data_IF_529133319108
#
_entry.id   IF_529133319108
#
_cell.length_a   1.000
_cell.length_b   1.000
_cell.length_c   1.000
_cell.angle_alpha   90.00
_cell.angle_beta   90.00
_cell.angle_gamma   90.00
#
_symmetry.space_group_name_H-M   'P 1'
#
loop_
_entity.id
_entity.type
_entity.pdbx_description
1 polymer ?
#
# COMPACT_ATOMS: atom_id res chain seq x y z
N UNK A 1 45.11 5.65 83.73
CA UNK A 1 43.56 6.56 82.98
C UNK A 1 42.94 5.92 82.63
N UNK A 2 41.55 6.87 83.55
CA UNK A 2 39.60 5.92 83.42
C UNK A 2 40.06 5.83 82.12
N UNK A 3 39.23 4.45 82.06
CA UNK A 3 38.43 4.33 80.93
C UNK A 3 37.22 4.67 80.59
N UNK A 4 36.46 4.82 79.04
CA UNK A 4 35.07 5.69 79.18
C UNK A 4 34.60 5.29 79.85
N UNK A 5 34.26 4.32 80.14
CA UNK A 5 33.38 3.65 81.38
C UNK A 5 33.11 4.67 82.80
N UNK A 6 34.46 4.36 83.20
CA UNK A 6 34.98 4.80 84.75
C UNK A 6 34.54 6.86 84.55
N UNK A 7 35.30 7.06 83.03
CA UNK A 7 34.36 8.90 83.18
C UNK A 7 32.88 9.17 82.75
N UNK A 8 31.84 8.15 82.46
CA UNK A 8 30.89 8.40 82.68
C UNK A 8 30.35 8.22 83.68
N UNK A 9 30.90 6.64 84.65
CA UNK A 9 30.53 6.51 85.93
C UNK A 9 30.45 8.01 86.64
N UNK A 10 31.91 7.99 87.03
CA UNK A 10 32.17 9.31 87.72
C UNK A 10 31.51 10.75 87.26
N UNK A 11 31.21 10.99 86.17
CA UNK A 11 29.92 12.10 85.48
C UNK A 11 28.74 11.96 86.25
N UNK A 12 28.08 10.93 85.98
CA UNK A 12 26.92 9.92 86.61
C UNK A 12 26.79 10.53 88.06
N UNK A 13 27.96 10.13 88.66
CA UNK A 13 27.93 10.23 90.30
C UNK A 13 27.95 12.02 90.78
N UNK A 14 28.24 12.74 89.46
CA UNK A 14 28.49 14.27 90.11
C UNK A 14 27.32 15.42 89.38
N UNK A 15 26.67 14.48 88.48
CA UNK A 15 25.37 15.26 87.65
C UNK A 15 23.98 14.30 88.46
N UNK A 16 23.61 15.17 89.68
CA UNK A 16 22.21 14.58 90.05
C UNK A 16 21.21 14.23 89.46
N UNK A 17 20.21 13.11 90.05
CA UNK A 17 19.22 12.30 89.45
C UNK A 17 18.56 13.12 88.43
N UNK A 18 18.34 14.19 88.46
CA UNK A 18 17.76 14.83 87.43
C UNK A 18 18.24 15.35 86.11
N UNK A 19 19.88 15.42 86.14
CA UNK A 19 20.14 15.68 85.03
C UNK A 19 20.79 14.09 84.36
N UNK A 20 20.69 13.00 85.33
CA UNK A 20 21.27 11.80 84.66
C UNK A 20 19.64 11.26 83.83
N UNK A 21 18.27 11.31 84.52
CA UNK A 21 17.74 11.53 83.74
C UNK A 21 17.26 12.05 82.44
N UNK A 22 17.63 13.33 82.50
CA UNK A 22 17.69 14.22 81.39
C UNK A 22 18.48 13.63 80.31
N UNK A 23 19.96 13.18 80.68
CA UNK A 23 20.84 12.81 79.54
C UNK A 23 20.29 11.55 79.02
N UNK A 24 19.56 10.50 79.77
CA UNK A 24 18.89 9.09 79.41
C UNK A 24 17.89 9.43 78.61
N UNK A 25 17.05 10.65 79.01
CA UNK A 25 15.74 10.77 77.69
C UNK A 25 16.57 11.51 76.61
N UNK A 26 17.46 12.12 76.32
CA UNK A 26 18.26 12.93 75.25
C UNK A 26 18.61 11.70 74.69
N UNK A 27 19.56 10.77 75.31
CA UNK A 27 20.19 9.55 74.66
C UNK A 27 18.78 8.57 73.80
N UNK A 28 18.06 8.22 74.01
CA UNK A 28 16.65 7.95 73.56
C UNK A 28 16.54 8.23 72.62
N UNK A 29 16.04 10.18 72.74
CA UNK A 29 15.54 10.47 71.91
C UNK A 29 16.37 10.62 70.63
N UNK A 30 17.57 10.94 70.93
CA UNK A 30 18.88 10.35 69.71
C UNK A 30 19.18 9.20 69.26
N UNK A 31 19.15 7.96 69.80
CA UNK A 31 19.18 6.94 69.44
C UNK A 31 17.46 6.34 68.63
N UNK A 32 16.48 6.80 69.08
CA UNK A 32 15.39 6.94 68.15
C UNK A 32 15.31 7.81 67.03
N UNK A 33 15.94 8.83 66.57
CA UNK A 33 16.06 9.74 65.54
C UNK A 33 17.01 9.08 65.06
N UNK A 34 18.16 8.39 65.25
CA UNK A 34 19.13 8.30 64.27
C UNK A 34 18.59 6.63 63.88
N UNK A 35 17.72 5.78 64.65
CA UNK A 35 17.12 5.04 63.52
C UNK A 35 15.88 5.14 62.36
N UNK A 36 15.06 6.07 63.19
CA UNK A 36 14.22 7.12 61.88
C UNK A 36 15.15 7.43 60.54
N UNK A 37 16.21 8.11 61.01
CA UNK A 37 16.87 8.21 59.78
C UNK A 37 17.73 7.18 59.05
N UNK A 38 18.21 5.94 59.62
CA UNK A 38 18.91 5.05 58.78
C UNK A 38 17.53 4.16 58.46
N UNK A 39 16.70 4.19 58.55
CA UNK A 39 15.18 3.48 58.16
C UNK A 39 14.95 4.34 56.75
N UNK A 40 14.89 5.51 56.92
CA UNK A 40 14.71 6.56 55.79
C UNK A 40 16.03 6.59 54.40
N UNK A 41 17.20 6.69 55.24
CA UNK A 41 18.15 6.40 53.85
C UNK A 41 18.02 5.22 53.28
N UNK A 42 17.20 4.09 54.04
CA UNK A 42 17.61 2.38 53.55
C UNK A 42 16.26 2.59 51.99
N UNK A 43 15.31 3.22 52.73
CA UNK A 43 14.37 3.66 51.85
C UNK A 43 14.62 4.30 50.48
N UNK A 44 14.98 5.19 50.54
CA UNK A 44 15.86 5.99 49.57
C UNK A 44 16.86 5.67 48.95
N UNK A 45 17.44 4.76 49.67
CA UNK A 45 18.35 3.62 48.29
C UNK A 45 18.05 3.34 47.53
N UNK A 46 16.51 2.26 48.06
CA UNK A 46 15.68 1.41 47.37
C UNK A 46 14.83 2.05 46.14
N UNK A 47 14.15 3.22 46.77
CA UNK A 47 13.57 4.26 45.73
C UNK A 47 15.18 4.70 44.59
N UNK A 48 15.91 4.90 44.69
CA UNK A 48 17.22 5.30 43.80
C UNK A 48 17.48 4.05 42.95
N UNK A 49 17.49 2.72 43.52
CA UNK A 49 17.77 1.34 42.39
C UNK A 49 16.85 1.63 41.73
N UNK A 50 15.30 1.90 42.40
CA UNK A 50 14.19 1.48 41.26
C UNK A 50 14.29 2.68 40.16
N UNK A 51 14.00 3.34 40.44
CA UNK A 51 14.30 4.36 39.48
C UNK A 51 15.79 4.17 38.22
N UNK A 52 16.41 4.27 38.83
CA UNK A 52 17.70 3.84 38.00
C UNK A 52 17.50 2.37 37.16
N UNK A 53 16.89 0.85 37.70
CA UNK A 53 16.38 -0.22 36.57
C UNK A 53 14.87 0.68 35.94
N UNK A 54 14.51 1.35 36.57
CA UNK A 54 13.28 1.78 35.02
C UNK A 54 13.90 2.97 34.03
N UNK A 55 15.03 3.87 34.72
CA UNK A 55 15.91 4.42 33.60
C UNK A 55 16.30 3.51 32.83
N UNK A 56 17.36 2.78 32.88
CA UNK A 56 17.90 1.45 32.08
C UNK A 56 17.16 1.14 31.29
N UNK A 57 15.49 0.50 32.00
CA UNK A 57 14.42 0.06 31.06
C UNK A 57 13.94 0.67 29.65
N UNK A 58 13.74 2.21 30.01
CA UNK A 58 13.41 3.04 29.44
C UNK A 58 14.57 3.43 27.93
N UNK A 59 16.12 3.04 28.29
CA UNK A 59 17.39 3.60 27.51
C UNK A 59 17.37 2.22 26.10
N UNK A 60 16.93 0.98 27.10
CA UNK A 60 16.68 -0.03 25.89
C UNK A 60 15.27 -0.21 25.05
N UNK A 61 14.45 0.17 26.00
CA UNK A 61 13.35 0.85 24.66
C UNK A 61 13.49 1.41 23.52
N UNK A 62 14.43 2.76 23.89
CA UNK A 62 14.79 3.48 23.43
C UNK A 62 15.45 3.38 21.90
N UNK A 63 16.48 2.26 22.01
CA UNK A 63 17.65 1.47 21.55
C UNK A 63 16.66 0.82 20.51
N UNK A 64 15.94 0.16 20.93
CA UNK A 64 15.25 -0.92 20.35
C UNK A 64 13.93 -0.31 18.97
N UNK A 65 13.58 1.44 19.69
CA UNK A 65 12.46 1.91 18.86
C UNK A 65 13.02 2.57 17.52
N UNK A 66 14.54 3.39 17.94
CA UNK A 66 15.07 4.22 17.02
C UNK A 66 15.24 3.44 15.80
N UNK A 67 15.62 2.15 15.74
CA UNK A 67 16.33 1.66 14.12
C UNK A 67 14.87 1.60 13.57
N UNK A 68 13.67 1.20 14.19
CA UNK A 68 12.24 0.93 13.38
C UNK A 68 11.90 2.12 13.10
N UNK A 69 12.29 3.21 13.86
CA UNK A 69 11.37 4.60 13.06
C UNK A 69 12.58 5.01 11.61
N UNK A 70 13.87 4.60 12.12
CA UNK A 70 14.62 4.56 10.82
C UNK A 70 13.89 4.22 9.33
N UNK A 71 13.93 2.85 9.93
CA UNK A 71 13.17 1.93 8.82
C UNK A 71 11.76 2.10 7.99
N UNK A 72 10.78 2.83 9.21
CA UNK A 72 9.44 3.06 8.68
C UNK A 72 9.59 4.15 7.76
N UNK A 73 10.51 5.45 7.91
CA UNK A 73 10.54 6.56 7.73
C UNK A 73 11.15 6.39 6.16
N UNK A 74 11.96 5.34 6.16
CA UNK A 74 12.60 5.29 4.84
C UNK A 74 11.76 4.34 3.52
N UNK A 75 10.84 3.14 4.25
CA UNK A 75 9.70 3.13 3.79
C UNK A 75 8.48 3.67 3.36
N UNK A 76 8.32 4.77 4.13
CA UNK A 76 7.52 6.10 3.91
C UNK A 76 8.33 6.92 2.52
N UNK A 77 9.18 7.62 2.72
CA UNK A 77 9.84 7.96 1.85
C UNK A 77 9.60 7.27 0.08
N UNK A 78 10.33 5.76 -0.05
CA UNK A 78 10.35 5.08 -1.22
C UNK A 78 9.03 4.89 -1.30
N UNK A 79 7.30 4.89 -0.56
CA UNK A 79 6.42 4.92 -0.95
C UNK A 79 5.35 6.25 -1.84
N UNK A 80 6.35 7.34 -0.98
CA UNK A 80 6.02 9.11 -1.70
C UNK A 80 6.93 9.20 -3.32
N UNK A 81 8.17 8.64 -3.51
CA UNK A 81 8.35 8.03 -4.63
C UNK A 81 7.65 7.67 -5.67
N UNK A 82 7.11 6.31 -5.20
CA UNK A 82 6.25 5.74 -6.29
C UNK A 82 4.89 6.52 -6.19
N UNK A 83 4.56 6.93 -5.16
CA UNK A 83 3.42 7.72 -5.34
C UNK A 83 3.78 9.54 -6.50
N UNK A 84 4.73 9.83 -6.16
CA UNK A 84 5.04 10.62 -7.15
C UNK A 84 5.67 10.22 -8.64
N UNK A 85 5.58 8.99 -8.43
CA UNK A 85 6.30 8.43 -10.36
C UNK A 85 4.59 8.88 -11.14
N UNK A 86 4.53 9.50 -12.22
CA UNK A 86 3.50 10.10 -13.19
C UNK A 86 3.50 9.00 -13.98
N UNK A 87 4.27 7.66 -13.71
CA UNK A 87 4.17 6.68 -14.98
C UNK A 87 2.98 6.15 -15.08
N UNK A 88 1.97 5.83 -13.92
CA UNK A 88 1.13 5.15 -13.09
C UNK A 88 -0.40 6.44 -13.86
N UNK A 89 -0.21 7.59 -13.48
CA UNK A 89 -0.96 8.67 -14.31
C UNK A 89 -1.22 8.99 -15.91
N UNK A 90 0.31 8.77 -16.35
CA UNK A 90 0.45 8.63 -17.46
C UNK A 90 -0.06 7.11 -18.53
N UNK A 91 0.22 6.10 -17.79
CA UNK A 91 -0.01 4.91 -18.56
C UNK A 91 -1.80 4.96 -18.74
N UNK A 92 -2.24 5.10 -17.47
CA UNK A 92 -3.67 5.47 -17.28
C UNK A 92 -4.35 6.60 -18.31
N UNK A 93 -3.62 7.16 -18.16
CA UNK A 93 -3.84 8.26 -19.68
C UNK A 93 -4.16 7.79 -21.12
N UNK A 94 -2.85 7.17 -20.97
CA UNK A 94 -3.03 6.55 -22.30
C UNK A 94 -4.08 5.47 -22.28
N UNK A 95 -3.88 4.89 -20.93
CA UNK A 95 -5.33 3.29 -21.61
C UNK A 95 -7.05 4.33 -22.00
N UNK A 96 -6.81 5.15 -21.38
CA UNK A 96 -8.25 6.05 -21.58
C UNK A 96 -8.37 6.68 -23.08
N UNK A 97 -7.33 7.05 -23.52
CA UNK A 97 -6.97 7.49 -24.84
C UNK A 97 -6.94 6.65 -26.06
N UNK A 98 -6.92 5.45 -25.76
CA UNK A 98 -6.47 4.09 -26.66
C UNK A 98 -8.24 3.63 -26.46
N UNK A 99 -8.37 3.41 -25.39
CA UNK A 99 -9.97 2.76 -25.33
C UNK A 99 -11.18 3.82 -26.01
N UNK A 100 -10.57 4.86 -26.17
CA UNK A 100 -11.66 6.29 -26.64
C UNK A 100 -11.61 6.39 -27.92
N UNK A 101 -10.16 6.06 -28.61
CA UNK A 101 -9.64 5.81 -29.97
C UNK A 101 -10.26 4.54 -30.48
N UNK A 102 -10.20 3.57 -29.56
CA UNK A 102 -11.11 2.22 -30.18
C UNK A 102 -12.33 1.96 -30.42
N UNK A 103 -13.05 3.07 -29.53
CA UNK A 103 -14.68 2.95 -29.86
C UNK A 103 -15.15 3.89 -30.57
N UNK A 104 -14.28 5.31 -31.13
CA UNK A 104 -14.79 5.73 -32.16
C UNK A 104 -14.35 5.15 -33.58
N UNK A 105 -13.52 4.37 -33.41
CA UNK A 105 -13.16 3.45 -34.75
C UNK A 105 -14.32 2.65 -34.67
N UNK A 106 -14.42 1.65 -33.34
CA UNK A 106 -15.78 0.56 -33.85
C UNK A 106 -17.56 1.68 -34.16
N UNK A 107 -17.47 2.81 -33.97
CA UNK A 107 -18.55 4.24 -34.16
C UNK A 107 -18.53 3.79 -36.01
N UNK A 108 -17.18 4.25 -36.25
CA UNK A 108 -17.56 4.54 -37.68
C UNK A 108 -17.24 3.27 -38.40
N UNK A 109 -17.15 2.05 -38.14
CA UNK A 109 -17.01 1.24 -38.66
C UNK A 109 -18.97 0.35 -38.65
N UNK A 110 -18.90 0.68 -37.57
CA UNK A 110 -21.13 0.38 -37.65
C UNK A 110 -21.84 1.49 -38.46
N UNK A 111 -21.44 2.93 -38.49
CA UNK A 111 -21.91 3.58 -39.24
C UNK A 111 -21.69 3.43 -40.41
N UNK A 112 -20.45 3.45 -41.06
CA UNK A 112 -20.08 2.81 -42.58
C UNK A 112 -21.04 1.59 -42.95
N UNK A 113 -21.43 0.55 -42.05
CA UNK A 113 -21.62 -0.80 -42.30
C UNK A 113 -23.41 -0.49 -42.24
N UNK A 114 -23.95 0.40 -41.26
CA UNK A 114 -25.58 0.92 -41.67
C UNK A 114 -25.27 1.50 -43.42
N UNK A 115 -24.97 2.02 -43.18
CA UNK A 115 -24.69 3.37 -44.68
C UNK A 115 -24.70 2.14 -45.88
N UNK A 116 -24.50 1.52 -46.07
CA UNK A 116 -23.67 0.14 -47.10
C UNK A 116 -24.97 -0.30 -47.08
N UNK A 117 -25.76 -0.81 -45.90
CA UNK A 117 -26.87 -1.43 -45.93
C UNK A 117 -27.64 -1.14 -45.74
N UNK A 118 -28.71 0.47 -45.73
CA UNK A 118 -30.00 0.86 -45.65
C UNK A 118 -30.58 0.20 -46.93
N UNK A 119 -30.22 0.40 -47.45
CA UNK A 119 -30.91 0.27 -49.17
C UNK A 119 -31.16 -0.94 -49.56
N UNK A 120 -30.84 -1.93 -48.71
CA UNK A 120 -31.00 -3.65 -49.06
C UNK A 120 -32.67 -4.11 -48.82
N UNK A 121 -33.03 -4.99 -49.55
CA UNK A 121 -34.58 -5.03 -48.69
C UNK A 121 -34.52 -5.71 -47.63
N UNK A 122 -33.60 -6.27 -46.97
CA UNK A 122 -33.94 -7.41 -45.39
C UNK A 122 -33.24 -6.04 -44.54
N UNK A 123 -33.12 -5.03 -44.68
CA UNK A 123 -32.22 -3.65 -43.84
C UNK A 123 -33.54 -3.51 -43.12
N UNK A 124 -34.62 -3.22 -43.21
CA UNK A 124 -35.88 -2.94 -42.28
C UNK A 124 -36.35 -3.74 -41.35
N UNK A 125 -36.03 -5.31 -41.64
CA UNK A 125 -36.14 -6.16 -40.58
C UNK A 125 -35.13 -6.22 -39.70
N UNK A 126 -33.59 -6.12 -40.22
CA UNK A 126 -32.26 -5.96 -39.46
C UNK A 126 -32.05 -4.95 -38.98
N UNK A 127 -32.51 -3.65 -38.86
CA UNK A 127 -32.57 -2.31 -38.28
C UNK A 127 -33.39 -2.35 -37.02
N UNK A 128 -34.11 -3.37 -36.84
CA UNK A 128 -35.42 -3.47 -35.46
C UNK A 128 -34.12 -3.94 -34.43
N UNK A 129 -32.73 -4.46 -34.47
CA UNK A 129 -32.18 -5.32 -34.08
C UNK A 129 -30.98 -4.53 -33.73
N UNK A 130 -30.81 -3.11 -34.46
CA UNK A 130 -30.11 -1.68 -33.90
C UNK A 130 -30.26 -1.07 -33.29
N UNK A 131 -30.14 -1.00 -31.95
CA UNK A 131 -30.72 0.33 -31.53
C UNK A 131 -29.75 1.98 -32.24
N UNK A 132 -30.45 2.51 -33.04
CA UNK A 132 -30.07 3.29 -33.45
C UNK A 132 -31.00 4.24 -33.36
N UNK A 133 -30.40 5.85 -33.04
CA UNK A 133 -31.48 6.75 -32.56
C UNK A 133 -32.35 7.16 -33.97
N UNK A 134 -33.69 7.26 -33.37
CA UNK A 134 -34.81 8.08 -34.48
C UNK A 134 -35.27 9.33 -33.85
N UNK A 135 -35.87 10.24 -35.15
CA UNK A 135 -36.51 10.94 -34.97
C UNK A 135 -36.65 10.77 -36.19
N UNK A 136 -39.00 11.44 -35.53
CA UNK A 136 -39.99 11.78 -36.93
C UNK A 136 -39.43 10.50 -37.50
N UNK A 137 -39.51 9.25 -37.14
CA UNK A 137 -39.31 7.97 -37.83
C UNK A 137 -37.89 7.88 -38.69
N UNK A 138 -37.07 8.40 -38.68
CA UNK A 138 -35.77 8.47 -39.35
C UNK A 138 -34.79 8.04 -38.86
N UNK A 139 -33.73 7.38 -39.14
CA UNK A 139 -32.81 7.28 -38.38
C UNK A 139 -31.73 8.40 -38.22
N UNK A 140 -30.94 8.42 -37.08
CA UNK A 140 -30.12 9.59 -36.73
C UNK A 140 -28.38 9.29 -36.65
N UNK A 141 -28.02 8.80 -37.57
CA UNK A 141 -26.71 7.74 -37.65
C UNK A 141 -25.37 9.14 -37.07
N UNK A 142 -25.68 10.08 -37.46
CA UNK A 142 -24.88 11.11 -36.20
C UNK A 142 -25.23 10.93 -35.16
N UNK A 143 -25.78 10.77 -34.43
CA UNK A 143 -26.52 10.79 -33.27
C UNK A 143 -25.81 9.51 -32.34
N UNK A 144 -25.41 8.68 -33.39
CA UNK A 144 -24.76 7.24 -32.46
C UNK A 144 -23.52 7.96 -32.22
N UNK A 145 -22.82 8.44 -32.43
CA UNK A 145 -21.70 9.71 -31.62
C UNK A 145 -22.34 9.65 -30.03
N UNK A 146 -23.39 10.21 -29.79
CA UNK A 146 -23.54 10.56 -28.22
C UNK A 146 -24.72 9.43 -27.64
N UNK A 147 -24.35 8.11 -28.33
CA UNK A 147 -24.92 6.86 -27.55
C UNK A 147 -24.05 6.42 -27.26
N UNK A 148 -24.47 5.52 -25.50
CA UNK A 148 -23.77 4.94 -24.64
C UNK A 148 -23.15 3.96 -25.42
N UNK A 149 -21.89 3.73 -24.52
CA UNK A 149 -20.80 2.38 -25.12
C UNK A 149 -21.98 1.15 -24.89
N UNK A 150 -22.90 0.62 -24.22
CA UNK A 150 -23.37 -0.71 -24.18
C UNK A 150 -24.23 -0.89 -25.56
N UNK A 151 -24.82 0.36 -25.72
CA UNK A 151 -25.54 0.28 -26.94
C UNK A 151 -24.76 0.04 -28.03
N UNK A 152 -23.71 0.80 -28.13
CA UNK A 152 -22.45 0.39 -29.48
C UNK A 152 -22.26 -1.08 -29.29
N UNK A 153 -22.01 -1.47 -28.26
CA UNK A 153 -21.17 -3.07 -28.05
C UNK A 153 -22.38 -3.53 -28.47
N UNK A 154 -23.75 -3.41 -27.81
CA UNK A 154 -24.75 -4.34 -28.94
C UNK A 154 -25.38 -4.33 -30.33
N UNK A 155 -25.06 -2.83 -30.89
CA UNK A 155 -24.92 -2.90 -32.21
C UNK A 155 -23.84 -3.33 -33.24
N UNK A 156 -22.60 -4.05 -32.44
CA UNK A 156 -21.91 -4.28 -33.32
C UNK A 156 -22.08 -5.78 -32.89
N UNK A 157 -22.61 -6.52 -31.80
CA UNK A 157 -22.81 -8.02 -31.72
C UNK A 157 -23.83 -8.16 -32.63
N UNK A 158 -25.04 -7.53 -32.84
CA UNK A 158 -26.00 -7.78 -33.33
C UNK A 158 -25.64 -7.48 -35.33
N UNK A 159 -24.32 -6.71 -35.59
CA UNK A 159 -24.39 -6.54 -36.63
C UNK A 159 -23.28 -7.91 -37.27
N UNK A 160 -22.32 -8.00 -36.43
CA UNK A 160 -21.03 -9.34 -36.46
C UNK A 160 -22.49 -10.80 -37.02
N UNK A 161 -23.27 -10.33 -35.97
CA UNK A 161 -24.39 -11.62 -36.09
C UNK A 161 -24.81 -12.06 -37.20
N UNK A 162 -25.41 -10.75 -38.12
CA UNK A 162 -26.17 -10.49 -39.33
C UNK A 162 -24.97 -10.77 -40.10
N UNK A 163 -23.58 -10.35 -40.06
CA UNK A 163 -22.47 -10.85 -41.40
C UNK A 163 -22.34 -11.86 -41.31
N UNK A 164 -22.21 -12.85 -40.09
CA UNK A 164 -22.09 -14.30 -39.87
C UNK A 164 -23.14 -15.32 -40.58
N UNK A 165 -24.26 -14.67 -40.30
CA UNK A 165 -25.48 -15.45 -40.94
C UNK A 165 -25.82 -15.11 -42.35
N UNK A 166 -24.61 -14.15 -43.27
CA UNK A 166 -24.95 -14.07 -44.46
C UNK A 166 -26.09 -13.50 -44.72
N UNK A 167 -26.68 -12.55 -43.89
CA UNK A 167 -27.93 -11.77 -43.96
C UNK A 167 -27.66 -10.75 -45.20
N UNK A 168 -26.89 -9.93 -45.04
CA UNK A 168 -26.45 -9.47 -46.17
C UNK A 168 -25.23 -9.37 -47.24
N UNK A 169 -25.43 -8.96 -48.52
CA UNK A 169 -24.51 -9.40 -49.15
C UNK A 169 -23.06 -8.71 -48.62
N UNK A 170 -21.68 -9.80 -49.19
CA UNK A 170 -20.52 -9.61 -48.62
C UNK A 170 -20.39 -8.35 -48.34
N UNK A 171 -20.57 -7.27 -47.21
CA UNK A 171 -19.82 -6.34 -46.92
C UNK A 171 -18.47 -6.77 -46.56
N UNK A 172 -17.44 -6.49 -46.81
CA UNK A 172 -15.90 -6.47 -46.41
C UNK A 172 -16.23 -5.73 -45.24
N UNK A 173 -16.45 -6.32 -44.28
CA UNK A 173 -16.36 -6.04 -42.74
C UNK A 173 -14.68 -6.42 -42.13
N UNK A 174 -13.76 -5.54 -42.94
CA UNK A 174 -12.90 -4.86 -42.41
C UNK A 174 -12.81 -4.24 -40.64
N UNK A 175 -13.64 -4.99 -40.04
CA UNK A 175 -14.19 -4.91 -38.63
C UNK A 175 -13.78 -6.93 -37.99
N UNK A 176 -12.42 -7.14 -38.81
CA UNK A 176 -11.89 -7.67 -37.76
C UNK A 176 -11.15 -6.71 -36.46
N UNK A 177 -11.61 -6.55 -35.67
CA UNK A 177 -11.50 -6.31 -34.69
C UNK A 177 -11.17 -7.32 -33.24
N UNK A 178 -10.77 -8.10 -34.06
CA UNK A 178 -10.04 -9.02 -33.23
C UNK A 178 -9.56 -8.65 -32.25
N UNK A 179 -10.44 -8.34 -30.93
CA UNK A 179 -9.92 -8.42 -29.47
C UNK A 179 -9.91 -9.56 -29.19
N UNK A 180 -8.72 -9.87 -30.16
CA UNK A 180 -7.59 -11.01 -29.22
C UNK A 180 -7.19 -10.43 -27.60
N UNK A 181 -8.32 -10.73 -26.77
CA UNK A 181 -7.72 -10.96 -25.69
C UNK A 181 -6.71 -12.05 -25.85
N UNK A 182 -5.12 -10.99 -25.37
CA UNK A 182 -3.67 -11.97 -25.92
C UNK A 182 -2.84 -12.03 -26.95
N UNK A 183 -3.56 -10.82 -27.81
CA UNK A 183 -2.53 -10.65 -28.84
C UNK A 183 -1.64 -9.37 -28.26
N UNK A 184 -1.09 -9.82 -27.18
CA UNK A 184 0.11 -9.17 -26.73
C UNK A 184 1.24 -8.30 -27.59
N UNK A 185 1.45 -7.68 -27.04
CA UNK A 185 2.40 -6.44 -28.09
C UNK A 185 4.31 -7.42 -27.24
N UNK A 186 4.04 -7.97 -28.47
CA UNK A 186 5.89 -9.12 -28.39
C UNK A 186 6.77 -8.13 -29.05
N UNK A 187 7.40 -7.15 -27.71
CA UNK A 187 8.51 -6.85 -28.15
C UNK A 187 9.57 -8.15 -28.45
N UNK A 188 10.21 -7.43 -29.88
CA UNK A 188 11.13 -8.48 -30.61
C UNK A 188 11.95 -8.81 -29.67
N UNK A 189 12.67 -9.81 -29.32
CA UNK A 189 14.22 -9.89 -28.15
C UNK A 189 13.87 -10.01 -26.18
N UNK A 190 12.38 -9.20 -26.47
CA UNK A 190 11.70 -9.24 -24.67
C UNK A 190 10.88 -10.39 -24.49
N UNK A 191 11.85 -11.09 -23.02
CA UNK A 191 11.23 -12.84 -23.11
C UNK A 191 9.48 -11.91 -21.97
N UNK A 192 8.41 -13.09 -22.76
CA UNK A 192 7.27 -12.57 -21.83
C UNK A 192 6.96 -13.02 -20.23
N UNK A 193 6.24 -12.86 -19.16
CA UNK A 193 6.06 -12.89 -18.35
C UNK A 193 5.59 -14.47 -17.92
N UNK A 194 5.12 -14.79 -19.30
CA UNK A 194 4.92 -16.69 -19.23
C UNK A 194 6.30 -16.85 -19.44
N UNK A 195 7.51 -16.58 -20.33
CA UNK A 195 8.10 -17.22 -20.26
C UNK A 195 9.22 -17.17 -19.08
N UNK A 196 9.22 -16.05 -18.57
CA UNK A 196 9.83 -16.25 -17.08
C UNK A 196 9.22 -16.94 -16.05
N UNK A 197 7.69 -16.90 -16.10
CA UNK A 197 7.24 -18.00 -15.17
C UNK A 197 7.84 -19.36 -15.20
N UNK A 198 7.85 -19.58 -16.65
CA UNK A 198 8.52 -21.16 -16.82
C UNK A 198 9.59 -21.91 -16.98
N UNK A 199 10.69 -20.61 -17.18
CA UNK A 199 12.02 -20.54 -16.82
C UNK A 199 12.36 -20.34 -15.18
N UNK A 200 11.81 -19.65 -14.67
CA UNK A 200 11.90 -20.09 -13.24
C UNK A 200 11.36 -21.58 -12.29
N UNK A 201 10.34 -21.83 -13.06
CA UNK A 201 9.95 -23.17 -12.62
C UNK A 201 10.94 -24.31 -13.07
N UNK A 202 11.52 -24.12 -14.22
CA UNK A 202 12.73 -25.06 -14.53
C UNK A 202 14.10 -24.55 -14.33
N UNK A 203 14.35 -23.53 -13.74
CA UNK A 203 15.70 -22.89 -13.72
C UNK A 203 16.34 -22.60 -12.39
N UNK A 204 15.20 -22.56 -11.39
CA UNK A 204 15.24 -21.96 -10.49
C UNK A 204 15.70 -20.36 -10.28
N UNK A 205 15.26 -19.69 -8.86
CA UNK A 205 15.09 -18.20 -8.86
C UNK A 205 16.62 -17.98 -9.12
N UNK A 206 17.63 -18.29 -8.64
CA UNK A 206 19.07 -18.21 -8.45
C UNK A 206 19.70 -18.28 -9.58
N UNK A 207 19.33 -18.85 -10.94
CA UNK A 207 19.41 -19.37 -12.03
C UNK A 207 20.20 -17.99 -13.06
N UNK A 208 21.70 -17.54 -13.08
CA UNK A 208 21.99 -16.68 -13.70
C UNK A 208 20.90 -16.68 -15.16
N UNK A 209 20.75 -17.61 -16.21
CA UNK A 209 19.97 -17.09 -17.33
C UNK A 209 18.40 -16.74 -16.94
N UNK A 210 17.88 -16.79 -16.40
CA UNK A 210 16.54 -16.52 -14.97
C UNK A 210 16.47 -15.30 -14.76
N UNK A 211 17.63 -14.59 -14.38
CA UNK A 211 18.00 -13.26 -13.79
C UNK A 211 18.22 -12.61 -14.89
N UNK A 212 18.87 -12.69 -16.01
CA UNK A 212 18.88 -12.03 -17.26
C UNK A 212 17.43 -11.63 -18.14
N UNK A 213 17.04 -12.99 -18.20
CA UNK A 213 15.68 -12.41 -19.14
C UNK A 213 14.83 -12.27 -18.40
N UNK A 214 14.57 -12.29 -16.36
CA UNK A 214 13.97 -11.56 -15.96
C UNK A 214 13.89 -10.19 -15.56
N UNK A 215 15.27 -10.06 -16.12
CA UNK A 215 16.02 -8.37 -16.14
C UNK A 215 15.70 -7.60 -17.16
N UNK A 216 15.73 -8.25 -18.58
CA UNK A 216 15.24 -7.47 -20.16
C UNK A 216 14.21 -7.84 -19.65
N UNK A 217 12.79 -8.95 -19.24
CA UNK A 217 11.38 -8.38 -19.18
C UNK A 217 10.69 -7.43 -18.39
N UNK A 218 11.93 -7.03 -17.41
CA UNK A 218 11.04 -6.00 -16.36
C UNK A 218 12.08 -4.45 -16.77
N UNK A 219 12.82 -4.48 -17.85
CA UNK A 219 13.60 -3.39 -18.32
C UNK A 219 13.13 -3.22 -19.51
N UNK A 220 12.10 -4.08 -20.28
CA UNK A 220 11.32 -3.59 -21.50
C UNK A 220 9.79 -3.37 -21.24
N UNK A 221 9.18 -3.00 -20.08
CA UNK A 221 8.07 -2.68 -19.26
C UNK A 221 8.17 -1.23 -19.77
N UNK A 222 7.78 -0.40 -20.40
CA UNK A 222 7.84 1.46 -20.17
C UNK A 222 7.49 1.17 -18.79
N UNK A 223 8.52 1.86 -17.62
CA UNK A 223 7.88 2.19 -16.24
C UNK A 223 6.19 2.91 -16.70
#
# INVERSE_FOLDING_TARGET
MPSVKELVEQMRSKLGDEVESKVDSDLVAIVAEGNRQSNSINEQKQDIANVNRESKDRKEKIRILEPQVIDLTGTIDELNVKLNDNSHVAELERLMAFEKTTYENQRGAFISFIEKVKEEPRFEKAKSRFKIPSENGKMQLEKIKDQPIEDLQQNIKQMNELVDLGYFETVETNVNVNITKGAGFRIEGVPTLQECQEARLKLGNTHPKYIEMYKKFREARPV
#
